data_IF_417930822308
#
_entry.id   IF_417930822308
#
_cell.length_a   1.000
_cell.length_b   1.000
_cell.length_c   1.000
_cell.angle_alpha   90.00
_cell.angle_beta   90.00
_cell.angle_gamma   90.00
#
_symmetry.space_group_name_H-M   'P 1'
#
loop_
_entity.id
_entity.type
_entity.pdbx_description
1 polymer ?
#
# COMPACT_ATOMS: atom_id res chain seq x y z
N UNK A 1 48.70 31.35 26.15
CA UNK A 1 47.52 31.79 26.31
C UNK A 1 46.85 31.01 25.69
N UNK A 2 45.05 31.19 26.59
CA UNK A 2 44.19 29.86 27.11
C UNK A 2 43.53 30.07 25.49
N UNK A 3 43.68 29.43 24.66
CA UNK A 3 42.55 28.81 23.20
C UNK A 3 41.32 28.40 23.54
N UNK A 4 40.31 28.98 23.47
CA UNK A 4 39.07 28.85 24.06
C UNK A 4 38.22 28.32 22.35
N UNK A 5 37.50 27.31 22.38
CA UNK A 5 37.16 26.44 21.65
C UNK A 5 35.26 26.32 21.84
N UNK A 6 34.69 26.93 20.65
CA UNK A 6 32.95 26.73 20.77
C UNK A 6 32.70 25.51 19.71
N UNK A 7 31.91 24.43 20.08
CA UNK A 7 31.16 23.86 19.08
C UNK A 7 30.02 23.65 19.29
N UNK A 8 29.04 23.77 20.58
CA UNK A 8 27.88 24.30 20.37
C UNK A 8 27.34 25.71 21.27
N UNK A 9 28.18 26.57 20.94
CA UNK A 9 27.68 28.37 21.15
C UNK A 9 27.83 29.02 20.47
N UNK A 10 27.50 29.84 20.08
CA UNK A 10 27.82 31.28 18.92
C UNK A 10 28.35 32.75 20.06
N UNK A 11 29.51 33.08 20.18
CA UNK A 11 29.87 33.86 21.34
C UNK A 11 29.41 35.22 20.50
N UNK A 12 28.61 36.03 21.24
CA UNK A 12 28.46 37.58 20.43
C UNK A 12 29.29 38.72 20.40
N UNK A 13 30.57 38.17 20.76
CA UNK A 13 31.99 39.12 20.65
C UNK A 13 32.36 38.53 19.17
N UNK A 14 33.15 39.16 18.94
CA UNK A 14 33.76 39.16 17.35
C UNK A 14 35.51 38.53 17.28
N UNK A 15 36.13 38.61 18.55
CA UNK A 15 37.24 37.83 18.71
C UNK A 15 36.73 36.49 19.10
N UNK A 16 35.97 36.02 19.87
CA UNK A 16 35.56 35.03 20.36
C UNK A 16 35.05 33.29 19.67
N UNK A 17 34.49 34.43 18.57
CA UNK A 17 34.09 34.21 16.96
C UNK A 17 34.82 33.10 15.92
N UNK A 18 36.03 33.72 16.42
CA UNK A 18 37.55 33.15 15.55
C UNK A 18 37.77 31.84 15.96
N UNK A 19 37.70 31.35 17.53
CA UNK A 19 37.55 30.07 17.96
C UNK A 19 36.17 28.98 18.04
N UNK A 20 35.12 29.15 17.15
CA UNK A 20 34.14 28.38 16.27
C UNK A 20 35.05 27.46 15.73
N UNK A 21 34.87 25.93 16.54
CA UNK A 21 35.15 24.81 15.39
C UNK A 21 34.12 24.55 14.56
N UNK A 22 34.94 24.95 13.38
CA UNK A 22 34.07 23.99 12.03
C UNK A 22 33.27 22.73 12.08
N UNK A 23 32.08 22.34 11.40
CA UNK A 23 31.66 21.14 11.84
C UNK A 23 32.78 20.20 10.99
N UNK A 24 32.84 19.05 11.19
CA UNK A 24 33.43 17.84 10.53
C UNK A 24 32.72 17.28 9.15
N UNK A 25 33.53 17.88 7.60
CA UNK A 25 33.21 17.73 6.90
C UNK A 25 33.35 16.44 6.94
N UNK A 26 32.48 15.32 6.25
CA UNK A 26 32.22 13.76 6.18
C UNK A 26 32.93 14.35 4.60
N UNK A 27 33.60 12.89 4.29
CA UNK A 27 33.73 12.79 2.97
C UNK A 27 32.90 12.53 2.27
N UNK A 28 32.48 13.05 0.90
CA UNK A 28 31.64 13.06 0.16
C UNK A 28 31.88 11.74 -0.46
N UNK A 29 30.83 10.46 -0.01
CA UNK A 29 30.80 9.30 -0.73
C UNK A 29 31.06 9.29 -2.42
N UNK A 30 32.06 9.30 -2.87
CA UNK A 30 31.54 8.48 -3.85
C UNK A 30 30.94 7.27 -4.24
N UNK A 31 29.78 7.27 -4.87
CA UNK A 31 29.12 5.65 -5.41
C UNK A 31 30.20 5.32 -6.72
N UNK A 32 30.29 3.80 -6.00
CA UNK A 32 30.97 3.16 -6.81
C UNK A 32 29.77 2.94 -7.85
N UNK A 33 29.66 4.02 -8.66
CA UNK A 33 28.71 3.39 -10.23
C UNK A 33 30.11 2.60 -11.22
N UNK A 34 29.90 1.16 -9.93
CA UNK A 34 30.87 0.46 -11.29
C UNK A 34 30.04 -0.70 -11.86
N UNK A 35 29.58 -0.36 -13.26
CA UNK A 35 28.59 -1.14 -14.41
C UNK A 35 28.45 -2.73 -14.07
N UNK A 36 27.57 -3.25 -13.83
CA UNK A 36 27.53 -5.08 -13.97
C UNK A 36 25.98 -5.15 -14.26
N UNK A 37 26.30 -5.95 -15.74
CA UNK A 37 25.08 -6.32 -16.45
C UNK A 37 24.46 -7.18 -16.28
N UNK A 38 23.52 -7.51 -15.05
CA UNK A 38 22.45 -8.73 -15.28
C UNK A 38 21.29 -7.98 -13.86
N UNK A 39 19.96 -8.36 -15.07
CA UNK A 39 18.72 -7.44 -14.35
C UNK A 39 18.84 -8.93 -12.71
N UNK A 40 18.68 -8.48 -11.81
CA UNK A 40 17.70 -8.60 -10.64
C UNK A 40 16.45 -8.78 -11.05
N UNK A 41 15.97 -9.80 -10.60
CA UNK A 41 14.33 -9.46 -11.11
C UNK A 41 13.71 -9.36 -10.24
N UNK A 42 13.48 -7.91 -9.98
CA UNK A 42 12.86 -7.09 -8.90
C UNK A 42 11.80 -8.26 -8.58
N UNK A 43 12.14 -8.84 -7.37
CA UNK A 43 11.38 -9.56 -6.59
C UNK A 43 11.51 -8.14 -5.53
N UNK A 44 10.23 -7.22 -5.91
CA UNK A 44 9.46 -6.06 -5.09
C UNK A 44 9.49 -6.54 -3.77
N UNK A 45 10.48 -7.06 -2.66
CA UNK A 45 10.11 -6.90 -1.16
C UNK A 45 9.35 -6.20 -1.04
N UNK A 46 7.77 -6.99 -0.59
CA UNK A 46 6.49 -6.48 -0.49
C UNK A 46 6.41 -5.74 0.92
N UNK A 47 7.41 -5.36 1.32
CA UNK A 47 8.09 -4.49 2.94
C UNK A 47 8.81 -3.28 2.48
N UNK A 48 9.16 -3.20 1.28
CA UNK A 48 10.17 -1.86 1.41
C UNK A 48 9.22 -0.30 0.46
N UNK A 49 7.78 -0.78 0.30
CA UNK A 49 7.03 0.20 0.40
C UNK A 49 6.06 0.55 1.42
N UNK A 50 6.23 0.38 2.69
CA UNK A 50 5.40 0.86 4.00
C UNK A 50 5.27 2.16 3.83
N UNK A 51 4.62 2.81 3.04
CA UNK A 51 3.92 4.53 2.73
C UNK A 51 3.18 3.90 4.56
N UNK A 52 3.34 4.87 5.21
CA UNK A 52 2.09 5.25 6.19
C UNK A 52 0.47 4.21 6.06
N UNK A 53 0.32 3.20 6.22
CA UNK A 53 -0.92 2.53 5.57
C UNK A 53 -1.85 3.06 6.17
N UNK A 54 -3.15 3.67 5.56
CA UNK A 54 -4.61 3.88 5.75
C UNK A 54 -5.00 3.53 7.37
N UNK A 55 -5.33 4.68 8.23
CA UNK A 55 -5.32 3.83 9.90
C UNK A 55 -6.50 2.81 9.69
N UNK A 56 -7.04 2.80 8.75
CA UNK A 56 -8.10 1.29 9.27
C UNK A 56 -7.72 0.57 7.67
N UNK A 57 -6.58 0.68 7.14
CA UNK A 57 -6.06 -0.79 6.13
C UNK A 57 -6.68 -2.15 6.21
N UNK A 58 -6.06 -2.24 8.27
CA UNK A 58 -6.22 -3.72 8.48
C UNK A 58 -7.77 -4.08 8.89
N UNK A 59 -8.60 -3.22 9.07
CA UNK A 59 -10.29 -3.20 8.86
C UNK A 59 -10.22 -3.79 8.01
N UNK A 60 -10.03 -2.99 6.74
CA UNK A 60 -10.81 -3.13 5.34
C UNK A 60 -10.38 -4.51 4.75
N UNK A 61 -9.29 -5.15 5.12
CA UNK A 61 -8.47 -6.57 4.76
C UNK A 61 -9.14 -7.62 5.70
N UNK A 62 -9.46 -7.54 6.98
CA UNK A 62 -9.92 -8.60 8.28
C UNK A 62 -11.49 -8.38 7.39
N UNK A 63 -11.93 -7.12 7.23
CA UNK A 63 -13.43 -7.59 6.33
C UNK A 63 -13.88 -7.75 5.08
N UNK A 64 -12.66 -7.88 4.29
CA UNK A 64 -12.80 -7.86 3.02
C UNK A 64 -13.03 -9.44 2.60
N UNK A 65 -12.24 -10.37 2.99
CA UNK A 65 -12.76 -11.92 3.17
C UNK A 65 -14.39 -12.48 3.65
N UNK A 66 -14.88 -11.47 4.41
CA UNK A 66 -16.34 -11.82 4.91
C UNK A 66 -17.21 -11.46 3.80
N UNK A 67 -16.32 -10.17 3.31
CA UNK A 67 -17.47 -9.91 1.97
C UNK A 67 -17.52 -10.57 1.54
N UNK A 68 -16.40 -10.98 0.34
CA UNK A 68 -16.22 -12.00 -0.45
C UNK A 68 -16.74 -13.01 -0.58
N UNK A 69 -16.78 -13.54 0.99
CA UNK A 69 -17.56 -14.78 1.02
C UNK A 69 -19.31 -14.47 0.75
N UNK A 70 -19.26 -13.72 1.30
CA UNK A 70 -21.15 -12.93 1.30
C UNK A 70 -21.47 -12.83 -0.29
N UNK A 71 -20.30 -11.69 -0.48
CA UNK A 71 -20.83 -11.41 -2.20
C UNK A 71 -21.07 -12.53 -3.16
N UNK A 72 -20.22 -13.79 -2.79
CA UNK A 72 -20.20 -14.63 -3.71
C UNK A 72 -21.68 -15.84 -3.17
N UNK A 73 -21.81 -15.68 -2.11
CA UNK A 73 -23.52 -16.65 -1.51
C UNK A 73 -24.50 -15.94 -2.60
N UNK A 74 -24.44 -14.42 -2.38
CA UNK A 74 -25.50 -13.68 -2.72
C UNK A 74 -25.64 -13.66 -4.43
N UNK A 75 -24.65 -13.42 -4.79
CA UNK A 75 -24.75 -13.90 -6.54
C UNK A 75 -24.93 -15.54 -7.24
N UNK A 76 -24.87 -16.80 -6.00
CA UNK A 76 -24.97 -17.66 -6.20
C UNK A 76 -27.11 -17.66 -5.86
N UNK A 77 -27.69 -16.78 -5.03
CA UNK A 77 -28.50 -17.07 -4.62
C UNK A 77 -29.58 -16.45 -5.53
N UNK A 78 -29.01 -15.38 -6.01
CA UNK A 78 -29.42 -14.20 -7.31
C UNK A 78 -29.94 -15.11 -8.70
N UNK A 79 -28.73 -16.10 -8.85
CA UNK A 79 -28.98 -17.09 -9.80
C UNK A 79 -29.72 -18.06 -9.78
N UNK A 80 -29.85 -18.48 -8.67
CA UNK A 80 -30.52 -19.68 -8.38
C UNK A 80 -32.39 -19.27 -8.62
N UNK A 81 -32.43 -17.84 -7.84
CA UNK A 81 -33.71 -17.27 -7.82
C UNK A 81 -34.34 -16.60 -9.61
N UNK A 82 -33.15 -16.85 -10.26
CA UNK A 82 -33.50 -16.40 -11.50
C UNK A 82 -33.38 -17.45 -12.62
N UNK A 83 -33.37 -19.38 -11.89
CA UNK A 83 -33.61 -20.12 -12.66
C UNK A 83 -35.19 -20.54 -12.37
N UNK A 84 -35.07 -20.36 -11.06
CA UNK A 84 -36.74 -20.67 -10.62
C UNK A 84 -37.73 -19.88 -11.08
N UNK A 85 -37.45 -19.20 -11.07
CA UNK A 85 -38.10 -18.29 -12.01
C UNK A 85 -38.80 -18.60 -13.71
N UNK A 86 -37.58 -19.02 -14.36
CA UNK A 86 -37.72 -19.14 -15.55
C UNK A 86 -38.24 -20.40 -16.02
N UNK A 87 -38.07 -21.61 -15.10
CA UNK A 87 -38.71 -22.71 -15.25
C UNK A 87 -40.04 -22.72 -14.47
N UNK A 88 -40.35 -21.73 -13.99
CA UNK A 88 -42.06 -21.65 -13.49
C UNK A 88 -42.45 -20.47 -14.67
N UNK A 89 -42.35 -20.00 -15.14
CA UNK A 89 -42.39 -19.35 -16.22
C UNK A 89 -42.97 -19.94 -17.55
N UNK A 90 -41.83 -21.04 -17.87
CA UNK A 90 -41.96 -21.74 -18.98
C UNK A 90 -43.05 -23.15 -18.40
N UNK A 91 -42.76 -23.48 -17.49
CA UNK A 91 -43.98 -24.33 -16.71
C UNK A 91 -45.43 -23.61 -17.21
N UNK A 92 -45.51 -22.19 -16.60
CA UNK A 92 -47.04 -21.94 -16.95
C UNK A 92 -47.22 -21.69 -18.34
N UNK A 93 -46.40 -21.43 -19.37
CA UNK A 93 -46.53 -21.54 -20.77
C UNK A 93 -46.32 -22.59 -21.46
N UNK A 94 -46.32 -23.89 -20.45
CA UNK A 94 -46.34 -24.78 -21.85
C UNK A 94 -48.18 -25.38 -21.06
N UNK A 95 -48.55 -25.03 -19.56
CA UNK A 95 -49.90 -25.03 -19.11
C UNK A 95 -50.91 -24.76 -20.30
N UNK A 96 -50.70 -23.23 -20.31
CA UNK A 96 -51.55 -22.65 -21.04
C UNK A 96 -51.44 -23.05 -22.74
N UNK A 97 -50.87 -23.47 -22.97
CA UNK A 97 -50.17 -23.93 -24.26
C UNK A 97 -51.25 -25.20 -24.69
N UNK A 98 -51.39 -26.24 -23.59
CA UNK A 98 -51.81 -27.25 -23.58
C UNK A 98 -53.43 -26.89 -23.83
N UNK A 99 -53.95 -26.01 -23.02
CA UNK A 99 -55.37 -25.72 -22.52
C UNK A 99 -55.97 -24.72 -24.20
N UNK A 100 -55.45 -24.44 -24.86
CA UNK A 100 -55.71 -24.42 -26.30
C UNK A 100 -56.19 -25.41 -27.56
N UNK A 101 -55.34 -26.40 -27.36
CA UNK A 101 -55.24 -27.59 -28.23
C UNK A 101 -56.56 -28.70 -28.11
#
# INVERSE_FOLDING_TARGET
MLNMKFRNYLPHDKQLQEGKLAPAVLPKFEDPVAAVPSAPEKIEDPFVNIAPKKPNWDLRRDVQKKLDKLERRTQKAIYQLMQEQEKEKEALEAENGEAED
#
